data_IF_607474317252
#
_entry.id   IF_607474317252
#
_cell.length_a   1.000
_cell.length_b   1.000
_cell.length_c   1.000
_cell.angle_alpha   90.00
_cell.angle_beta   90.00
_cell.angle_gamma   90.00
#
_symmetry.space_group_name_H-M   'P 1'
#
loop_
_entity.id
_entity.type
_entity.pdbx_description
1 polymer ?
#
# COMPACT_ATOMS: atom_id res chain seq x y z
N UNK A 1 -14.68 6.60 2.09
CA UNK A 1 -14.77 5.58 1.77
C UNK A 1 -13.16 4.65 1.64
N UNK A 2 -12.22 5.48 1.42
CA UNK A 2 -10.86 4.57 2.18
C UNK A 2 -10.95 4.32 3.39
N UNK A 3 -11.16 4.85 4.23
CA UNK A 3 -11.12 4.81 6.12
C UNK A 3 -11.90 3.40 6.15
N UNK A 4 -13.22 3.11 5.38
CA UNK A 4 -14.08 1.89 5.75
C UNK A 4 -13.28 0.74 4.64
N UNK A 5 -12.43 1.14 4.05
CA UNK A 5 -11.81 -0.22 2.92
C UNK A 5 -10.65 -0.31 3.71
N UNK A 6 -9.81 0.49 4.46
CA UNK A 6 -8.69 -0.26 5.35
C UNK A 6 -9.10 -0.90 6.61
N UNK A 7 -10.28 -0.41 7.06
CA UNK A 7 -10.78 -0.81 8.33
C UNK A 7 -11.19 -2.19 8.03
N UNK A 8 -11.56 -3.20 7.43
CA UNK A 8 -12.30 -3.59 6.65
C UNK A 8 -11.22 -4.81 6.32
N UNK A 9 -10.10 -4.56 5.61
CA UNK A 9 -8.47 -4.93 5.40
C UNK A 9 -7.78 -5.16 6.53
N UNK A 10 -7.79 -4.57 7.31
CA UNK A 10 -7.15 -4.34 8.65
C UNK A 10 -7.40 -5.76 9.88
N UNK A 11 -9.16 -5.68 9.66
CA UNK A 11 -9.90 -6.79 10.49
C UNK A 11 -9.67 -8.15 10.13
N UNK A 12 -9.79 -7.70 8.69
CA UNK A 12 -10.24 -9.26 7.53
C UNK A 12 -8.20 -9.90 8.50
N UNK A 13 -7.50 -9.31 8.30
CA UNK A 13 -5.82 -9.27 8.21
C UNK A 13 -5.28 -9.80 9.71
N UNK A 14 -6.08 -9.14 10.58
CA UNK A 14 -5.75 -9.30 12.48
C UNK A 14 -6.60 -11.26 12.55
N UNK A 15 -7.59 -11.00 12.14
CA UNK A 15 -8.21 -12.75 12.28
C UNK A 15 -7.63 -13.56 11.77
N UNK A 16 -6.78 -13.60 10.35
CA UNK A 16 -5.99 -14.86 9.10
C UNK A 16 -4.78 -14.54 10.30
N UNK A 17 -4.33 -13.47 10.82
CA UNK A 17 -2.91 -13.60 10.92
C UNK A 17 -2.57 -13.57 12.34
N UNK A 18 -3.16 -13.17 13.35
CA UNK A 18 -2.88 -12.94 14.27
C UNK A 18 -3.99 -13.52 15.16
N UNK A 19 -4.67 -14.09 15.13
CA UNK A 19 -5.82 -15.15 15.67
C UNK A 19 -6.82 -13.99 16.54
N UNK A 20 -6.76 -12.43 15.97
CA UNK A 20 -7.68 -11.62 16.99
C UNK A 20 -8.90 -12.15 17.00
N UNK A 21 -9.73 -11.55 18.03
CA UNK A 21 -11.20 -11.61 18.04
C UNK A 21 -11.87 -10.06 17.41
N UNK A 22 -12.67 -10.50 16.95
CA UNK A 22 -13.58 -9.13 15.53
C UNK A 22 -14.14 -8.62 16.71
N UNK A 23 -13.96 -7.20 17.22
CA UNK A 23 -15.11 -5.84 17.34
C UNK A 23 -15.70 -5.39 16.67
N UNK A 24 -17.07 -5.69 15.93
CA UNK A 24 -17.11 -4.91 15.12
C UNK A 24 -17.77 -3.07 15.73
N UNK A 25 -18.40 -3.48 16.85
CA UNK A 25 -18.42 -1.99 17.68
C UNK A 25 -17.08 -1.17 17.27
N UNK A 26 -16.05 -1.73 18.30
CA UNK A 26 -14.33 -0.71 18.16
C UNK A 26 -14.36 -0.59 17.36
N UNK A 27 -14.12 -0.92 15.58
CA UNK A 27 -14.15 -0.87 14.58
C UNK A 27 -14.74 0.54 13.91
N UNK A 28 -16.15 0.24 14.29
CA UNK A 28 -17.07 1.26 13.95
C UNK A 28 -16.47 2.43 14.60
N UNK A 29 -15.95 2.52 15.71
CA UNK A 29 -16.00 3.89 16.32
C UNK A 29 -14.45 4.36 15.94
N UNK A 30 -13.36 3.28 15.79
CA UNK A 30 -12.09 3.19 14.96
C UNK A 30 -12.60 4.59 13.77
N UNK A 31 -13.01 3.85 12.74
CA UNK A 31 -13.27 4.72 11.22
C UNK A 31 -14.15 5.88 11.55
N UNK A 32 -14.89 6.42 12.40
CA UNK A 32 -15.09 7.46 13.27
C UNK A 32 -14.11 8.52 13.72
N UNK A 33 -13.57 7.95 14.09
CA UNK A 33 -12.47 9.06 14.97
C UNK A 33 -11.60 9.09 14.33
N UNK A 34 -10.69 8.25 13.48
CA UNK A 34 -9.96 8.14 11.70
C UNK A 34 -10.66 9.76 10.99
N UNK A 35 -12.04 9.46 10.69
CA UNK A 35 -12.49 10.49 9.76
C UNK A 35 -12.54 11.69 10.61
N UNK A 36 -13.15 11.48 11.74
CA UNK A 36 -13.09 13.23 12.62
C UNK A 36 -11.62 13.93 12.91
N UNK A 37 -10.56 13.13 13.06
CA UNK A 37 -9.11 13.59 12.79
C UNK A 37 -8.77 14.27 11.53
N UNK A 38 -9.21 13.22 10.50
CA UNK A 38 -9.05 13.68 9.04
C UNK A 38 -10.02 15.01 8.49
N UNK A 39 -10.53 14.92 8.91
CA UNK A 39 -11.69 16.67 8.66
C UNK A 39 -11.39 17.27 9.47
N UNK A 40 -10.92 17.19 11.00
CA UNK A 40 -10.09 18.62 11.27
C UNK A 40 -8.96 19.31 10.29
N UNK A 41 -8.46 18.30 9.52
CA UNK A 41 -7.16 18.85 8.36
C UNK A 41 -7.50 19.46 7.38
N UNK A 42 -9.17 19.16 7.13
CA UNK A 42 -9.56 19.54 5.68
C UNK A 42 -10.18 20.93 6.34
N UNK A 43 -10.41 21.51 7.07
CA UNK A 43 -11.17 22.86 7.62
C UNK A 43 -10.32 24.41 7.07
N UNK A 44 -9.10 23.78 6.74
CA UNK A 44 -7.66 25.48 6.49
C UNK A 44 -7.86 25.57 4.92
N UNK A 45 -8.05 24.12 4.39
CA UNK A 45 -7.53 24.22 2.85
C UNK A 45 -9.31 24.31 1.89
N UNK A 46 -8.84 26.09 1.66
CA UNK A 46 -9.78 26.67 0.31
C UNK A 46 -9.94 25.89 -0.45
N UNK A 47 -10.60 25.03 -1.67
CA UNK A 47 -9.94 23.77 -3.02
C UNK A 47 -9.69 25.02 -3.83
N UNK A 48 -8.58 24.89 -4.18
CA UNK A 48 -7.95 25.55 -5.47
C UNK A 48 -8.24 24.31 -6.32
N UNK A 49 -9.37 24.51 -6.96
CA UNK A 49 -9.77 23.53 -8.09
C UNK A 49 -8.46 23.01 -8.82
N UNK A 50 -7.26 22.22 -8.18
CA UNK A 50 -6.38 21.82 -9.01
C UNK A 50 -7.34 20.88 -10.30
N UNK A 51 -7.10 20.66 -11.19
CA UNK A 51 -7.65 19.50 -12.53
C UNK A 51 -7.26 18.34 -11.53
N UNK A 52 -8.74 17.35 -11.55
CA UNK A 52 -9.18 16.58 -11.05
C UNK A 52 -7.93 15.33 -11.12
N UNK A 53 -7.05 15.44 -10.14
CA UNK A 53 -6.50 14.21 -10.31
C UNK A 53 -7.30 12.94 -10.56
N UNK A 54 -7.19 11.89 -11.93
CA UNK A 54 -8.29 11.01 -11.96
C UNK A 54 -7.57 9.99 -10.68
N UNK A 55 -9.02 9.90 -10.00
CA UNK A 55 -9.01 9.15 -8.33
C UNK A 55 -9.24 7.67 -8.83
N UNK A 56 -8.81 6.95 -10.00
CA UNK A 56 -8.70 5.84 -10.88
C UNK A 56 -7.81 5.42 -10.83
N UNK A 57 -6.98 4.29 -10.48
CA UNK A 57 -5.52 3.88 -10.67
C UNK A 57 -5.90 3.30 -12.57
N UNK A 58 -4.88 4.15 -13.39
CA UNK A 58 -4.71 3.61 -14.86
C UNK A 58 -3.76 2.92 -15.37
N UNK A 59 -3.38 2.10 -15.99
CA UNK A 59 -2.49 1.10 -15.94
C UNK A 59 -0.98 2.44 -16.59
N UNK A 60 0.05 1.72 -16.78
CA UNK A 60 1.30 2.72 -17.49
C UNK A 60 0.77 2.60 -18.74
N UNK A 61 1.95 3.08 -19.88
CA UNK A 61 1.93 3.74 -21.42
C UNK A 61 2.21 2.93 -22.19
N UNK A 62 2.06 2.32 -23.81
CA UNK A 62 2.75 1.35 -23.96
C UNK A 62 4.36 1.97 -23.75
N UNK A 63 4.83 0.66 -23.78
CA UNK A 63 6.67 0.65 -23.75
C UNK A 63 6.92 1.13 -22.23
N UNK A 64 6.14 1.15 -21.09
CA UNK A 64 6.33 1.40 -20.02
C UNK A 64 6.23 -0.22 -18.98
N UNK A 65 6.58 -0.10 -17.78
CA UNK A 65 6.87 -1.25 -16.75
C UNK A 65 6.49 -0.20 -15.77
N UNK A 66 5.25 -0.35 -14.72
CA UNK A 66 4.88 0.04 -13.66
C UNK A 66 5.34 -1.25 -12.63
N UNK A 67 6.11 -0.67 -11.55
CA UNK A 67 6.72 -1.38 -10.30
C UNK A 67 5.94 -0.76 -9.12
N UNK A 68 5.18 -1.40 -8.48
CA UNK A 68 4.92 -1.73 -7.30
C UNK A 68 5.31 -2.21 -6.21
N UNK A 69 5.81 -1.47 -4.92
CA UNK A 69 6.16 -2.01 -4.15
C UNK A 69 5.49 -1.75 -2.95
N UNK A 70 5.64 -3.03 -1.59
CA UNK A 70 5.10 -2.58 -0.42
C UNK A 70 5.95 -3.32 0.39
N UNK A 71 6.08 -3.17 1.61
CA UNK A 71 6.45 -4.07 2.82
C UNK A 71 5.84 -4.47 4.35
N UNK A 72 6.09 -5.23 4.51
CA UNK A 72 5.32 -5.79 5.38
C UNK A 72 5.98 -5.90 6.93
N UNK A 73 5.63 -5.41 7.77
CA UNK A 73 6.47 -6.17 9.21
C UNK A 73 6.07 -7.06 10.17
N UNK A 74 6.54 -8.09 10.62
CA UNK A 74 6.13 -9.21 11.46
C UNK A 74 7.05 -8.52 12.67
N UNK A 75 6.71 -9.33 14.11
CA UNK A 75 7.58 -9.59 15.39
C UNK A 75 8.88 -9.63 14.85
N UNK A 76 9.07 -10.55 13.74
CA UNK A 76 10.56 -11.26 13.58
C UNK A 76 11.38 -11.11 12.30
N UNK A 77 10.46 -10.76 11.67
CA UNK A 77 10.94 -10.30 10.22
C UNK A 77 10.55 -9.41 9.39
N UNK A 78 10.73 -8.80 8.43
CA UNK A 78 10.24 -7.61 7.27
C UNK A 78 9.85 -8.59 5.67
N UNK A 79 8.97 -8.71 5.45
CA UNK A 79 8.19 -9.31 4.00
C UNK A 79 8.61 -8.14 2.89
N UNK A 80 9.22 -8.21 1.97
CA UNK A 80 9.15 -7.15 0.78
C UNK A 80 8.30 -7.97 -0.21
N UNK A 81 7.64 -7.13 -0.87
CA UNK A 81 6.51 -7.39 -2.31
C UNK A 81 6.77 -6.41 -3.48
N UNK A 82 7.28 -7.22 -4.33
CA UNK A 82 7.29 -5.93 -5.71
C UNK A 82 6.27 -7.00 -6.75
N UNK A 83 5.59 -6.33 -7.49
CA UNK A 83 4.73 -6.44 -8.67
C UNK A 83 5.32 -5.52 -9.40
N UNK A 84 5.36 -6.04 -10.77
CA UNK A 84 5.33 -5.54 -12.08
C UNK A 84 3.71 -5.37 -12.96
N UNK A 85 3.32 -4.90 -13.58
CA UNK A 85 2.50 -4.59 -14.45
C UNK A 85 3.20 -3.84 -15.86
N UNK A 86 2.00 -4.08 -16.71
CA UNK A 86 2.58 -4.08 -18.17
C UNK A 86 1.29 -2.41 -18.53
N UNK A 87 1.18 -2.32 -19.65
CA UNK A 87 0.51 -1.29 -20.28
C UNK A 87 -1.24 -1.63 -20.42
N UNK A 88 -1.36 -3.07 -20.33
CA UNK A 88 -2.60 -3.07 -19.97
C UNK A 88 -3.37 -3.27 -18.73
N UNK A 89 -2.06 -3.67 -17.79
CA UNK A 89 -2.67 -3.10 -16.35
C UNK A 89 -2.21 -4.59 -15.79
N UNK A 90 -1.67 -6.22 -16.61
CA UNK A 90 -1.63 -7.12 -16.41
C UNK A 90 -0.46 -7.51 -15.17
N UNK A 91 -0.17 -8.40 -14.26
CA UNK A 91 0.79 -8.69 -13.56
C UNK A 91 1.57 -9.72 -14.84
N UNK A 92 2.64 -8.94 -14.73
CA UNK A 92 3.71 -9.83 -15.64
C UNK A 92 5.09 -10.42 -15.16
N UNK A 93 5.14 -9.80 -13.76
CA UNK A 93 5.79 -10.54 -12.83
C UNK A 93 5.48 -10.36 -11.41
N UNK A 94 5.66 -10.94 -10.05
CA UNK A 94 5.95 -10.70 -8.79
C UNK A 94 6.81 -11.39 -7.66
N UNK A 95 7.44 -10.62 -7.19
CA UNK A 95 8.66 -11.55 -6.28
C UNK A 95 8.39 -10.91 -4.92
N UNK A 96 8.42 -11.83 -4.11
CA UNK A 96 8.36 -11.57 -2.46
C UNK A 96 10.01 -12.21 -1.80
N UNK A 97 10.34 -11.36 -0.78
CA UNK A 97 11.16 -11.80 0.03
C UNK A 97 11.35 -11.45 1.49
N UNK A 98 12.13 -12.07 2.23
CA UNK A 98 12.14 -11.71 3.77
C UNK A 98 13.17 -11.22 3.93
N UNK A 99 13.46 -10.38 4.88
CA UNK A 99 14.69 -9.73 5.27
C UNK A 99 14.25 -9.33 6.72
N UNK A 100 15.60 -9.26 7.84
CA UNK A 100 15.96 -9.20 9.09
C UNK A 100 14.84 -8.07 9.55
N UNK A 101 14.45 -8.05 10.43
CA UNK A 101 13.34 -7.29 11.11
C UNK A 101 14.22 -5.78 11.53
N UNK A 102 13.03 -4.63 11.02
CA UNK A 102 13.10 -3.02 10.83
C UNK A 102 12.71 -2.36 10.71
N UNK A 103 12.51 -1.30 10.71
CA UNK A 103 11.61 0.07 10.86
C UNK A 103 10.60 0.02 9.50
N UNK A 104 9.59 0.09 9.80
CA UNK A 104 8.53 0.30 8.38
C UNK A 104 9.22 1.00 7.44
N UNK A 105 9.95 2.51 7.53
CA UNK A 105 10.66 3.38 6.44
C UNK A 105 11.65 2.50 5.81
N UNK A 106 12.48 1.72 6.79
CA UNK A 106 13.60 0.80 6.21
C UNK A 106 12.97 -0.16 5.28
N UNK A 107 12.00 -1.23 5.70
CA UNK A 107 11.61 -2.68 4.91
C UNK A 107 10.77 -1.60 3.46
N UNK A 108 10.48 -0.65 3.29
CA UNK A 108 9.52 0.53 2.45
C UNK A 108 10.88 0.77 1.55
N UNK A 109 12.03 1.25 2.39
CA UNK A 109 13.40 1.77 1.06
C UNK A 109 13.76 0.71 0.80
N UNK A 110 13.93 -0.24 1.33
CA UNK A 110 14.28 -1.94 1.25
C UNK A 110 13.33 -2.71 -0.38
N UNK A 111 12.40 -2.44 -0.33
CA UNK A 111 11.37 -2.84 -1.50
C UNK A 111 11.71 -1.90 -2.60
N UNK A 112 12.02 -0.55 -2.64
CA UNK A 112 12.35 -0.13 -3.39
C UNK A 112 13.38 -0.33 -4.34
N UNK A 113 14.73 -0.17 -3.24
CA UNK A 113 15.94 -0.45 -3.70
C UNK A 113 16.18 -1.88 -4.35
N UNK A 114 15.20 -2.73 -3.76
CA UNK A 114 15.27 -4.28 -4.51
C UNK A 114 14.26 -4.11 -5.76
N UNK A 115 13.52 -3.65 -6.08
CA UNK A 115 12.69 -2.99 -7.46
C UNK A 115 13.38 -2.66 -8.27
N UNK A 116 14.28 -1.37 -7.72
CA UNK A 116 15.30 -0.96 -9.11
C UNK A 116 16.39 -2.37 -9.20
N UNK A 117 16.88 -2.88 -8.41
CA UNK A 117 17.66 -4.17 -8.65
C UNK A 117 17.08 -4.74 -10.20
N UNK A 118 15.59 -5.12 -9.72
CA UNK A 118 15.07 -6.64 -10.37
C UNK A 118 14.61 -5.82 -11.70
N UNK A 119 14.44 -4.69 -11.72
CA UNK A 119 14.76 -3.69 -13.32
C UNK A 119 15.49 -4.10 -13.67
N UNK A 120 16.73 -3.76 -13.46
CA UNK A 120 18.03 -3.88 -14.23
C UNK A 120 18.20 -5.25 -14.43
N UNK A 121 17.95 -5.90 -13.93
CA UNK A 121 18.09 -7.43 -14.22
C UNK A 121 16.87 -8.23 -15.33
N UNK A 122 16.09 -7.26 -15.27
CA UNK A 122 15.12 -7.50 -16.11
C UNK A 122 14.99 -6.71 -17.22
N UNK A 123 15.95 -5.79 -17.12
CA UNK A 123 16.25 -4.88 -18.69
C UNK A 123 15.38 -3.82 -19.01
N UNK A 124 14.59 -3.39 -18.04
CA UNK A 124 13.87 -2.07 -18.15
C UNK A 124 14.26 -0.64 -17.98
N UNK A 125 15.61 -1.22 -17.86
CA UNK A 125 16.50 0.52 -17.78
C UNK A 125 16.94 0.64 -18.93
#
# INVERSE_FOLDING_TARGET
>A
MALVVDEIWSLRNQVLYQEAQVDIPKSTQSVQHKFLEYSKLLVGKQPNVAPACPTTWSPPPLGWIKVNVDAAISSSHAALGVIARNHKGDVIKAWGRCIPICSSLQAEAAALLWAVELASRERWL
#
